data_IF_768278065284
#
_entry.id   IF_768278065284
#
_cell.length_a   1.000
_cell.length_b   1.000
_cell.length_c   1.000
_cell.angle_alpha   90.00
_cell.angle_beta   90.00
_cell.angle_gamma   90.00
#
_symmetry.space_group_name_H-M   'P 1'
#
loop_
_entity.id
_entity.type
_entity.pdbx_description
1 polymer ?
#
# COMPACT_ATOMS: atom_id res chain seq x y z
N UNK A 1 -15.86 -13.22 4.71
CA UNK A 1 -15.81 -13.74 3.39
C UNK A 1 -15.79 -13.00 2.58
N UNK A 2 -16.16 -11.57 2.58
CA UNK A 2 -15.34 -10.20 2.06
C UNK A 2 -14.82 -9.71 2.40
N UNK A 3 -14.50 -9.61 3.50
CA UNK A 3 -13.35 -8.43 4.22
C UNK A 3 -11.63 -9.77 3.84
N UNK A 4 -11.99 -11.31 3.68
CA UNK A 4 -10.81 -11.88 3.21
C UNK A 4 -9.91 -11.56 1.95
N UNK A 5 -11.66 -11.45 1.02
CA UNK A 5 -11.62 -11.11 -0.02
C UNK A 5 -10.77 -10.07 -0.79
N UNK A 6 -11.20 -8.54 0.36
CA UNK A 6 -10.64 -7.30 0.00
C UNK A 6 -9.01 -7.99 0.72
N UNK A 7 -8.96 -8.32 1.89
CA UNK A 7 -7.55 -8.11 2.20
C UNK A 7 -6.31 -9.02 0.82
N UNK A 8 -7.08 -10.37 0.36
CA UNK A 8 -5.85 -10.81 -0.70
C UNK A 8 -5.64 -9.82 -1.58
N UNK A 9 -6.93 -9.28 -2.06
CA UNK A 9 -6.57 -8.07 -3.05
C UNK A 9 -5.99 -6.89 -2.98
N UNK A 10 -6.18 -6.20 -2.11
CA UNK A 10 -5.09 -5.42 -1.42
C UNK A 10 -3.78 -5.87 -0.98
N UNK A 11 -3.68 -6.76 -0.90
CA UNK A 11 -2.09 -7.63 -0.22
C UNK A 11 -1.60 -8.10 -1.17
N UNK A 12 -2.03 -8.57 -2.46
CA UNK A 12 -1.45 -8.59 -3.78
C UNK A 12 -1.13 -7.53 -4.53
N UNK A 13 -2.12 -6.74 -4.65
CA UNK A 13 -1.44 -4.94 -5.29
C UNK A 13 -0.14 -4.58 -4.69
N UNK A 14 0.24 -4.75 -3.28
CA UNK A 14 0.94 -4.00 -2.35
C UNK A 14 2.03 -5.07 -2.80
N UNK A 15 2.00 -6.48 -2.94
CA UNK A 15 3.44 -7.01 -3.29
C UNK A 15 3.61 -6.88 -4.54
N UNK A 16 2.98 -6.66 -5.40
CA UNK A 16 3.51 -6.26 -6.63
C UNK A 16 3.70 -4.85 -6.71
N UNK A 17 3.30 -4.16 -6.00
CA UNK A 17 3.62 -2.32 -5.93
C UNK A 17 5.34 -2.50 -5.46
N UNK A 18 5.58 -3.34 -4.45
CA UNK A 18 6.56 -3.22 -3.26
C UNK A 18 7.97 -3.94 -4.35
N UNK A 19 7.43 -4.71 -5.27
CA UNK A 19 8.64 -5.41 -6.08
C UNK A 19 8.71 -4.34 -7.57
N UNK A 20 7.37 -3.81 -8.05
CA UNK A 20 7.67 -2.36 -8.69
C UNK A 20 8.75 -1.29 -8.29
N UNK A 21 8.72 -1.38 -6.84
CA UNK A 21 9.66 -0.19 -6.66
C UNK A 21 11.43 -0.56 -6.65
N UNK A 22 11.65 -2.03 -6.40
CA UNK A 22 12.86 -2.69 -6.58
C UNK A 22 13.04 -3.10 -7.96
N UNK A 23 12.07 -3.16 -9.16
CA UNK A 23 12.71 -3.50 -9.93
C UNK A 23 12.48 -2.27 -11.10
N UNK A 24 12.08 -1.21 -11.21
CA UNK A 24 11.82 -0.30 -11.40
C UNK A 24 13.33 0.49 -11.96
N UNK A 25 13.63 0.50 -12.93
CA UNK A 25 14.89 1.45 -14.02
C UNK A 25 14.57 3.31 -13.46
N UNK A 26 13.76 3.38 -13.52
CA UNK A 26 13.06 4.71 -13.36
C UNK A 26 12.89 5.25 -11.79
N UNK A 27 13.69 6.10 -11.42
CA UNK A 27 13.36 6.62 -9.98
C UNK A 27 11.69 7.04 -9.88
N UNK A 28 11.08 7.83 -10.54
CA UNK A 28 9.99 8.79 -10.71
C UNK A 28 8.89 7.00 -10.48
N UNK A 29 9.34 6.37 -11.70
CA UNK A 29 8.17 4.72 -11.44
C UNK A 29 8.57 4.50 -10.16
N UNK A 30 9.50 4.13 -9.47
CA UNK A 30 10.06 3.35 -8.32
C UNK A 30 9.07 3.94 -7.19
N UNK A 31 8.89 5.80 -7.39
CA UNK A 31 8.45 6.75 -6.15
C UNK A 31 6.96 6.26 -6.33
N UNK A 32 6.62 6.34 -7.84
CA UNK A 32 4.95 6.07 -7.92
C UNK A 32 4.23 4.61 -7.38
N UNK A 33 5.61 3.34 -7.32
CA UNK A 33 5.27 2.32 -7.21
C UNK A 33 5.32 2.29 -5.43
N UNK A 34 6.06 2.91 -5.19
CA UNK A 34 5.97 3.36 -3.30
C UNK A 34 4.83 3.81 -2.93
N UNK A 35 4.45 5.19 -3.42
CA UNK A 35 3.15 5.60 -3.13
C UNK A 35 1.91 4.43 -3.06
N UNK A 36 1.98 3.85 -4.21
CA UNK A 36 0.78 2.92 -4.46
C UNK A 36 1.07 1.73 -3.14
N UNK A 37 2.28 1.43 -2.71
CA UNK A 37 2.51 0.37 -1.93
C UNK A 37 2.28 1.04 -0.48
N UNK A 38 2.07 2.17 0.14
CA UNK A 38 1.37 2.68 1.52
C UNK A 38 0.56 2.92 1.32
N UNK A 39 -0.33 3.45 0.24
CA UNK A 39 -1.39 3.76 0.07
C UNK A 39 -2.57 2.06 0.05
N UNK A 40 -1.78 1.04 -0.11
CA UNK A 40 -2.65 -0.69 0.04
C UNK A 40 -2.04 -0.59 1.22
N UNK A 41 -1.26 -0.18 2.12
CA UNK A 41 -0.77 -0.79 3.15
C UNK A 41 -1.61 0.03 4.27
N UNK A 42 -2.08 1.27 4.00
CA UNK A 42 -3.07 2.20 4.63
C UNK A 42 -4.73 1.48 4.64
N UNK A 43 -4.77 1.08 3.71
CA UNK A 43 -6.46 0.18 2.98
C UNK A 43 -5.85 -0.85 3.84
N UNK A 44 -5.56 -1.86 3.59
CA UNK A 44 -5.16 -3.11 5.13
C UNK A 44 -4.85 -2.69 6.38
N UNK A 45 -4.64 -1.52 6.68
CA UNK A 45 -4.63 -0.85 8.45
C UNK A 45 -5.82 -0.56 8.58
N UNK A 46 -6.92 -0.40 8.03
CA UNK A 46 -8.14 0.31 7.96
C UNK A 46 -9.40 -1.21 7.57
N UNK A 47 -8.44 -2.33 6.91
CA UNK A 47 -9.60 -3.49 7.36
C UNK A 47 -9.18 -4.32 8.75
N UNK A 48 -7.89 -3.81 9.56
CA UNK A 48 -7.37 -4.43 10.45
C UNK A 48 -8.15 -3.36 11.74
N UNK A 49 -8.90 -2.57 11.50
CA UNK A 49 -9.10 -1.75 12.55
C UNK A 49 -8.24 -0.57 12.97
N UNK A 50 -7.09 -0.77 12.66
CA UNK A 50 -6.36 0.67 12.87
C UNK A 50 -6.04 1.96 12.09
N UNK A 51 -7.09 2.34 12.56
CA UNK A 51 -7.88 3.68 11.39
C UNK A 51 -6.91 4.45 11.88
N UNK A 52 -6.03 4.87 12.84
CA UNK A 52 -5.11 6.15 13.60
C UNK A 52 -3.81 5.60 12.84
N UNK A 53 -3.50 4.06 12.31
CA UNK A 53 -2.19 4.06 12.04
C UNK A 53 -2.26 4.27 10.24
N UNK A 54 -3.14 4.15 9.95
CA UNK A 54 -3.90 4.26 8.69
C UNK A 54 -3.64 5.75 7.98
N UNK A 55 -4.41 6.14 8.69
CA UNK A 55 -4.03 7.77 8.57
C UNK A 55 -2.92 8.28 8.52
N UNK A 56 -2.48 7.97 9.28
CA UNK A 56 -0.67 8.78 9.73
C UNK A 56 0.32 7.87 8.68
N UNK A 57 0.22 7.18 8.26
CA UNK A 57 1.03 6.74 7.57
C UNK A 57 0.78 7.14 5.72
N UNK A 58 -0.46 7.47 6.01
CA UNK A 58 -0.52 8.34 3.84
C UNK A 58 -0.49 9.80 4.81
N UNK A 59 -0.89 10.36 5.75
CA UNK A 59 -0.18 11.78 5.78
C UNK A 59 1.47 12.22 6.10
N UNK A 60 2.06 11.21 6.76
CA UNK A 60 3.43 11.22 6.88
C UNK A 60 3.79 10.44 5.94
N UNK A 61 3.60 9.63 5.01
CA UNK A 61 4.94 9.29 4.08
C UNK A 61 4.31 9.49 2.63
N UNK A 62 3.48 9.50 2.26
CA UNK A 62 2.54 9.66 0.93
C UNK A 62 2.24 11.64 0.64
N UNK A 63 2.15 12.15 1.56
CA UNK A 63 2.06 13.80 1.41
C UNK A 63 3.11 14.23 1.50
#
# INVERSE_FOLDING_TARGET
MITSLLFYAFSLVLVLSALGVITSRNPVHSALFLVLAFVQSATLWLLLEAEFLAVVLVLVYVG
#
